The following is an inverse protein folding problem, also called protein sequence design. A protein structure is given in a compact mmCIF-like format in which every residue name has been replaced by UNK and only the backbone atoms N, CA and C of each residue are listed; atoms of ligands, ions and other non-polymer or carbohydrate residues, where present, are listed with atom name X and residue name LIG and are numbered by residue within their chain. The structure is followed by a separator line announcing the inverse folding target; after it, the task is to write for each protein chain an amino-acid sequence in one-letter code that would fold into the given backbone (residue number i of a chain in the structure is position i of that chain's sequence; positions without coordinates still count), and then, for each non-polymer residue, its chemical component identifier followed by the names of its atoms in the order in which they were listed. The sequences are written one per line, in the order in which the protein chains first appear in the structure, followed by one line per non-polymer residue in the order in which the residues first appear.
data_IF_097962821928
#
_entry.id   IF_097962821928
#
_cell.length_a   1.000
_cell.length_b   1.000
_cell.length_c   1.000
_cell.angle_alpha   90.00
_cell.angle_beta   90.00
_cell.angle_gamma   90.00
#
_symmetry.space_group_name_H-M   'P 1'
#
loop_
_entity.id
_entity.type
_entity.pdbx_description
1 polymer ?
#
# COMPACT_ATOMS: atom_id res chain seq x y z
N UNK A 1 -29.80 -16.92 24.95
CA UNK A 1 -29.07 -16.96 22.95
C UNK A 1 -27.66 -16.04 23.68
N UNK A 2 -27.56 -14.65 23.78
CA UNK A 2 -26.46 -13.71 23.78
C UNK A 2 -25.85 -14.24 25.10
N UNK A 3 -26.46 -15.45 25.58
CA UNK A 3 -24.91 -15.37 27.17
C UNK A 3 -24.35 -16.50 27.26
N UNK A 4 -23.81 -17.42 26.17
CA UNK A 4 -23.07 -18.78 25.86
C UNK A 4 -22.01 -17.94 25.41
N UNK A 5 -22.00 -16.70 24.76
CA UNK A 5 -20.38 -16.46 24.28
C UNK A 5 -19.69 -15.79 25.16
N UNK A 6 -20.05 -14.99 26.28
CA UNK A 6 -19.63 -13.88 27.35
C UNK A 6 -17.95 -14.83 27.81
N UNK A 7 -18.04 -16.06 28.18
CA UNK A 7 -16.69 -16.76 28.65
C UNK A 7 -15.95 -17.15 28.16
N UNK A 8 -15.84 -17.03 26.50
CA UNK A 8 -14.41 -17.45 26.09
C UNK A 8 -13.62 -15.99 25.14
N UNK A 9 -13.34 -15.33 25.99
CA UNK A 9 -12.37 -13.97 25.26
C UNK A 9 -13.06 -13.90 24.12
N UNK A 10 -14.08 -14.06 23.56
CA UNK A 10 -14.57 -13.77 21.92
C UNK A 10 -15.18 -12.28 21.59
N UNK A 11 -14.98 -11.28 21.10
CA UNK A 11 -14.67 -10.03 20.54
C UNK A 11 -16.95 -9.95 20.60
N UNK A 12 -18.03 -9.12 21.00
CA UNK A 12 -18.93 -9.06 20.94
C UNK A 12 -18.46 -9.26 19.05
N UNK A 13 -20.11 -9.96 19.08
CA UNK A 13 -20.34 -9.51 17.22
C UNK A 13 -19.95 -8.19 16.57
N UNK A 14 -19.52 -7.96 16.17
CA UNK A 14 -19.00 -6.65 15.18
C UNK A 14 -20.52 -6.48 14.50
N UNK A 15 -21.20 -5.65 14.53
CA UNK A 15 -22.00 -5.02 13.13
C UNK A 15 -22.01 -5.87 12.17
N UNK A 16 -22.63 -6.59 11.49
CA UNK A 16 -21.74 -6.93 10.15
C UNK A 16 -21.70 -6.29 9.08
N UNK A 17 -21.91 -5.14 9.00
CA UNK A 17 -21.95 -3.84 8.03
C UNK A 17 -20.21 -4.06 7.13
N UNK A 18 -18.91 -4.82 7.90
CA UNK A 18 -18.09 -5.07 7.23
C UNK A 18 -17.80 -5.95 6.35
N UNK A 19 -18.83 -7.24 6.34
CA UNK A 19 -18.79 -8.24 5.54
C UNK A 19 -19.78 -8.61 4.35
N UNK A 20 -20.75 -7.85 4.87
CA UNK A 20 -21.69 -8.06 3.56
C UNK A 20 -20.74 -7.04 2.31
N UNK A 21 -20.82 -5.73 2.01
CA UNK A 21 -19.65 -5.83 0.59
C UNK A 21 -19.05 -7.25 0.23
N UNK A 22 -18.24 -7.29 1.31
CA UNK A 22 -17.36 -8.69 0.86
C UNK A 22 -17.97 -9.95 0.44
N UNK A 23 -19.00 -10.11 0.66
CA UNK A 23 -19.94 -11.22 0.13
C UNK A 23 -20.69 -10.48 -0.92
N UNK A 24 -21.30 -9.83 -0.67
CA UNK A 24 -21.41 -8.85 -2.07
C UNK A 24 -20.90 -8.81 -2.99
N UNK A 25 -19.39 -8.89 -3.04
CA UNK A 25 -18.55 -9.18 -4.26
C UNK A 25 -18.18 -10.02 -4.71
N UNK A 26 -18.29 -10.86 -4.33
CA UNK A 26 -18.31 -12.64 -4.80
C UNK A 26 -16.85 -13.30 -4.68
N UNK A 27 -16.62 -14.39 -4.86
CA UNK A 27 -15.14 -15.02 -4.61
C UNK A 27 -14.24 -14.49 -5.40
N UNK A 28 -13.04 -13.90 -5.16
CA UNK A 28 -11.46 -13.30 -5.45
C UNK A 28 -10.63 -13.53 -5.42
N UNK A 29 -9.18 -13.35 -5.57
CA UNK A 29 -8.28 -13.32 -5.34
C UNK A 29 -7.60 -13.35 -3.74
N UNK A 30 -9.02 -12.60 -3.24
CA UNK A 30 -8.57 -12.28 -1.48
C UNK A 30 -10.04 -12.94 -0.60
N UNK A 31 -11.08 -13.49 -1.45
CA UNK A 31 -11.87 -13.70 -1.03
C UNK A 31 -12.45 -15.14 -1.60
N UNK A 32 -12.60 -16.28 -0.39
CA UNK A 32 -12.44 -17.36 -0.81
C UNK A 32 -14.28 -18.03 0.01
N UNK A 33 -15.22 -18.54 -0.55
CA UNK A 33 -16.16 -19.08 0.25
C UNK A 33 -16.50 -20.36 0.27
N UNK A 34 -17.00 -20.90 1.30
CA UNK A 34 -17.27 -22.37 1.27
C UNK A 34 -18.70 -22.50 1.97
N UNK A 35 -19.79 -23.54 1.46
CA UNK A 35 -20.76 -23.93 2.48
C UNK A 35 -20.25 -24.34 3.88
N UNK A 36 -19.54 -24.93 4.16
CA UNK A 36 -18.95 -25.84 5.81
C UNK A 36 -17.34 -25.69 5.36
N UNK A 37 -17.20 -25.92 6.44
CA UNK A 37 -15.61 -26.39 6.82
C UNK A 37 -14.92 -27.55 5.99
N UNK A 38 -13.95 -27.14 5.11
CA UNK A 38 -13.27 -28.29 4.20
C UNK A 38 -12.39 -29.16 4.89
N UNK A 39 -12.06 -30.26 4.50
CA UNK A 39 -10.39 -30.77 5.47
C UNK A 39 -9.65 -29.83 5.27
N UNK A 40 -8.80 -30.19 6.53
CA UNK A 40 -8.13 -29.22 7.03
C UNK A 40 -6.59 -28.91 6.08
N UNK A 41 -5.89 -29.98 5.30
CA UNK A 41 -5.42 -29.88 3.97
C UNK A 41 -5.41 -28.98 3.00
N UNK A 42 -6.88 -28.87 2.87
CA UNK A 42 -7.51 -27.91 1.86
C UNK A 42 -7.25 -26.55 2.43
N UNK A 43 -8.43 -26.02 3.47
CA UNK A 43 -8.08 -25.04 4.57
C UNK A 43 -6.55 -24.62 4.63
N UNK A 44 -5.77 -25.29 4.88
CA UNK A 44 -4.16 -25.19 5.43
C UNK A 44 -3.98 -24.56 3.47
N UNK A 45 -4.16 -24.92 2.64
CA UNK A 45 -3.84 -24.61 1.37
C UNK A 45 -4.21 -22.93 0.68
N UNK A 46 -5.40 -23.31 1.64
CA UNK A 46 -6.06 -21.56 1.04
C UNK A 46 -5.83 -20.74 2.00
N UNK A 47 -5.30 -20.78 3.20
CA UNK A 47 -4.71 -19.68 4.17
C UNK A 47 -3.42 -19.35 3.60
N UNK A 48 -2.31 -20.76 3.09
CA UNK A 48 -1.18 -20.10 2.97
C UNK A 48 -1.23 -19.86 1.62
N UNK A 49 -1.91 -19.74 0.49
CA UNK A 49 -1.95 -19.23 -0.95
C UNK A 49 -2.34 -17.74 -0.13
N UNK A 50 -3.47 -17.54 0.50
CA UNK A 50 -3.33 -15.72 1.00
C UNK A 50 -2.04 -15.53 1.25
N UNK A 51 -1.67 -15.61 2.75
CA UNK A 51 -0.67 -15.17 3.22
C UNK A 51 0.41 -15.08 2.15
N UNK A 52 0.64 -15.74 1.11
CA UNK A 52 1.92 -15.83 0.08
C UNK A 52 1.61 -14.56 -0.93
N UNK A 53 0.15 -14.34 -1.44
CA UNK A 53 -0.21 -13.34 -2.22
C UNK A 53 -0.53 -12.16 -1.55
N UNK A 54 -2.00 -11.21 -1.65
CA UNK A 54 -2.60 -10.21 -1.36
C UNK A 54 -3.18 -10.12 0.25
N UNK A 55 -2.81 -11.08 0.76
CA UNK A 55 -3.86 -11.43 1.86
C UNK A 55 -5.21 -12.17 1.57
N UNK A 56 -6.04 -12.59 2.48
CA UNK A 56 -7.45 -13.08 1.91
C UNK A 56 -8.42 -12.63 2.90
N UNK A 57 -9.67 -13.50 3.15
CA UNK A 57 -10.59 -14.19 3.70
C UNK A 57 -11.16 -15.41 3.73
N UNK A 58 -11.15 -16.42 4.35
CA UNK A 58 -12.28 -17.44 3.88
C UNK A 58 -13.49 -17.51 5.20
N UNK A 59 -14.64 -17.14 4.31
CA UNK A 59 -15.90 -17.21 5.17
C UNK A 59 -16.26 -18.38 4.50
N UNK A 60 -17.25 -19.34 5.57
CA UNK A 60 -17.88 -20.25 5.92
C UNK A 60 -19.22 -19.84 6.33
N UNK A 61 -19.80 -20.75 5.77
CA UNK A 61 -21.45 -20.68 5.54
C UNK A 61 -22.28 -19.96 4.30
N UNK A 62 -21.32 -19.93 3.49
CA UNK A 62 -21.46 -18.49 2.08
C UNK A 62 -21.41 -19.85 1.04
N UNK A 63 -22.47 -19.46 0.17
CA UNK A 63 -22.36 -20.47 -1.04
C UNK A 63 -22.07 -19.73 -2.27
N UNK A 64 -21.38 -20.41 -3.21
CA UNK A 64 -20.59 -19.41 -4.51
C UNK A 64 -20.98 -18.59 -5.19
N UNK A 65 -22.50 -18.26 -4.61
CA UNK A 65 -23.05 -16.89 -5.70
C UNK A 65 -23.17 -15.83 -4.36
N UNK A 66 -22.46 -16.05 -3.37
CA UNK A 66 -22.70 -14.88 -1.69
C UNK A 66 -23.81 -15.82 -1.43
N UNK A 67 -24.92 -16.31 -1.62
CA UNK A 67 -25.76 -16.39 -0.37
C UNK A 67 -25.76 -16.83 0.66
N UNK A 68 -26.09 -16.00 1.70
CA UNK A 68 -25.34 -16.55 3.10
C UNK A 68 -26.60 -17.56 3.50
N UNK A 69 -25.98 -18.88 3.79
CA UNK A 69 -26.48 -20.23 3.99
C UNK A 69 -26.71 -20.45 5.65
N UNK A 70 -25.69 -19.86 6.35
CA UNK A 70 -25.26 -20.03 7.54
C UNK A 70 -24.53 -21.49 8.06
N UNK A 71 -23.82 -21.61 9.02
CA UNK A 71 -23.39 -22.90 9.99
C UNK A 71 -24.38 -23.01 11.10
N UNK A 72 -24.81 -24.53 11.39
CA UNK A 72 -25.58 -24.84 12.77
C UNK A 72 -24.24 -23.96 14.26
N UNK A 73 -24.73 -24.34 15.11
CA UNK A 73 -23.64 -23.98 16.32
C UNK A 73 -22.85 -24.97 16.33
N UNK A 74 -23.12 -26.01 15.97
CA UNK A 74 -22.07 -27.52 16.33
C UNK A 74 -20.99 -27.36 15.16
N UNK A 75 -21.03 -26.91 14.07
CA UNK A 75 -20.75 -26.83 12.62
C UNK A 75 -19.82 -25.58 13.07
N UNK A 76 -20.43 -24.32 13.38
CA UNK A 76 -19.29 -23.13 13.57
C UNK A 76 -18.61 -22.98 14.92
N UNK A 77 -18.82 -23.97 15.79
CA UNK A 77 -18.03 -23.94 16.95
C UNK A 77 -17.07 -25.04 16.89
N UNK A 78 -16.98 -25.97 15.88
CA UNK A 78 -15.83 -27.23 15.10
C UNK A 78 -14.73 -26.22 14.18
N UNK A 79 -15.95 -25.12 13.52
CA UNK A 79 -15.44 -24.62 12.60
C UNK A 79 -13.86 -23.44 13.25
N UNK A 80 -14.10 -22.97 14.09
CA UNK A 80 -13.38 -21.85 14.71
C UNK A 80 -12.43 -22.90 15.42
N UNK A 81 -12.52 -24.42 15.90
CA UNK A 81 -11.56 -24.15 17.28
C UNK A 81 -10.57 -25.29 15.55
N UNK A 82 -11.16 -25.86 14.64
CA UNK A 82 -10.17 -26.37 13.62
C UNK A 82 -9.22 -25.33 12.43
N UNK A 83 -9.48 -24.07 12.79
CA UNK A 83 -9.26 -22.84 12.34
C UNK A 83 -7.74 -21.98 13.09
N UNK A 84 -8.33 -22.40 14.32
CA UNK A 84 -7.59 -21.80 15.42
C UNK A 84 -6.02 -22.68 15.15
N UNK A 85 -6.54 -24.23 15.29
CA UNK A 85 -5.44 -25.28 15.11
C UNK A 85 -4.37 -25.18 13.97
N UNK A 86 -5.06 -25.55 12.72
CA UNK A 86 -4.33 -24.88 11.71
C UNK A 86 -3.48 -23.45 11.62
N UNK A 87 -4.01 -22.80 11.85
CA UNK A 87 -3.66 -21.41 12.05
C UNK A 87 -2.28 -21.27 13.14
N UNK A 88 -2.20 -22.13 14.07
CA UNK A 88 -1.56 -22.21 15.14
C UNK A 88 -0.39 -22.92 14.32
N UNK A 89 -0.21 -23.99 13.51
CA UNK A 89 0.68 -24.38 12.74
C UNK A 89 1.15 -24.27 11.53
N UNK A 90 0.18 -23.29 10.99
CA UNK A 90 0.97 -22.56 9.62
C UNK A 90 1.61 -21.35 9.81
N UNK A 91 1.33 -20.62 11.08
CA UNK A 91 1.99 -18.88 11.09
C UNK A 91 2.14 -18.64 11.61
N UNK A 92 3.52 -18.22 12.08
CA UNK A 92 4.18 -17.72 13.31
C UNK A 92 3.75 -16.17 14.09
N UNK A 93 2.59 -15.90 13.58
CA UNK A 93 1.74 -14.27 13.63
C UNK A 93 0.57 -14.59 13.75
N UNK A 94 -0.72 -14.08 14.71
CA UNK A 94 -1.72 -14.14 14.64
C UNK A 94 -2.57 -13.54 13.19
N UNK A 95 -3.54 -13.90 13.28
CA UNK A 95 -4.59 -14.08 12.19
C UNK A 95 -5.82 -13.78 12.98
N UNK A 96 -7.26 -13.06 12.47
CA UNK A 96 -8.38 -12.76 12.45
C UNK A 96 -9.17 -13.56 12.07
N UNK A 97 -9.71 -14.80 13.23
CA UNK A 97 -10.44 -15.70 13.04
C UNK A 97 -11.50 -15.16 13.95
N UNK A 98 -12.96 -15.61 13.27
CA UNK A 98 -14.09 -14.87 14.11
C UNK A 98 -15.26 -15.68 13.44
N UNK A 99 -16.35 -14.82 14.34
CA UNK A 99 -18.10 -15.57 13.68
C UNK A 99 -18.59 -13.83 13.35
N UNK A 100 -19.35 -14.16 12.82
CA UNK A 100 -20.67 -13.06 12.14
C UNK A 100 -21.63 -13.71 12.11
N UNK A 101 -23.03 -13.00 12.87
CA UNK A 101 -24.39 -13.65 12.35
C UNK A 101 -25.33 -12.32 11.82
N UNK A 102 -25.90 -12.81 10.71
CA UNK A 102 -26.43 -12.61 9.94
C UNK A 102 -27.71 -13.08 9.39
N UNK A 103 -28.81 -12.06 10.03
CA UNK A 103 -30.16 -12.43 9.85
C UNK A 103 -30.72 -13.63 10.69
N UNK A 104 -30.13 -14.00 11.96
CA UNK A 104 -30.04 -15.44 12.54
C UNK A 104 -29.32 -16.57 12.19
N UNK A 105 -28.24 -16.52 10.96
CA UNK A 105 -27.28 -17.18 10.37
C UNK A 105 -25.86 -17.16 10.65
N UNK A 106 -25.23 -17.95 11.52
CA UNK A 106 -23.80 -17.47 11.51
C UNK A 106 -23.00 -18.17 10.63
N UNK A 107 -21.88 -17.34 10.29
CA UNK A 107 -20.82 -17.39 9.41
C UNK A 107 -19.76 -17.49 10.22
N UNK A 108 -18.67 -17.95 10.39
CA UNK A 108 -17.15 -17.88 10.42
C UNK A 108 -16.48 -17.65 9.56
N UNK A 109 -15.39 -16.87 9.95
CA UNK A 109 -14.44 -16.27 9.06
C UNK A 109 -13.18 -16.54 9.58
N UNK A 110 -12.13 -16.79 8.93
CA UNK A 110 -10.35 -16.42 8.80
C UNK A 110 -9.42 -15.57 8.03
N UNK A 111 -9.49 -14.39 8.10
CA UNK A 111 -8.98 -12.93 7.69
C UNK A 111 -7.60 -13.07 7.79
N UNK A 112 -6.69 -13.38 6.89
CA UNK A 112 -5.25 -13.55 6.76
C UNK A 112 -4.62 -12.59 6.29
N UNK A 113 -3.58 -12.15 6.56
CA UNK A 113 -2.94 -10.99 6.00
C UNK A 113 -2.01 -11.40 5.20
N UNK A 114 -1.34 -10.53 3.96
CA UNK A 114 0.04 -10.85 3.60
C UNK A 114 1.00 -11.43 4.57
N UNK A 115 1.79 -12.53 4.62
CA UNK A 115 2.77 -13.01 5.22
C UNK A 115 4.01 -12.14 5.30
N UNK A 116 4.12 -11.59 6.38
CA UNK A 116 5.67 -10.29 6.38
C UNK A 116 6.74 -11.07 5.44
N UNK A 117 7.69 -10.56 5.39
CA UNK A 117 8.90 -10.76 4.25
C UNK A 117 9.75 -11.77 5.05
N UNK A 118 9.92 -11.94 6.30
CA UNK A 118 10.66 -12.58 7.06
C UNK A 118 9.99 -14.25 7.32
N UNK A 119 8.70 -13.60 7.38
CA UNK A 119 7.98 -15.38 7.29
C UNK A 119 7.58 -15.99 5.99
N UNK A 120 7.83 -15.18 4.89
CA UNK A 120 7.32 -15.55 3.32
C UNK A 120 8.37 -16.74 2.87
N UNK A 121 8.07 -17.74 2.26
CA UNK A 121 6.64 -18.41 1.79
C UNK A 121 6.03 -19.15 2.98
N UNK A 122 5.04 -18.93 2.95
CA UNK A 122 4.13 -19.57 4.57
C UNK A 122 3.88 -21.22 2.93
N UNK A 123 5.06 -22.17 3.80
CA UNK A 123 4.45 -23.70 3.70
C UNK A 123 3.01 -24.36 3.81
N UNK A 124 2.83 -25.67 3.29
CA UNK A 124 2.16 -26.48 4.07
C UNK A 124 2.93 -27.16 4.99
N UNK A 125 2.59 -28.18 6.22
CA UNK A 125 3.12 -28.89 7.06
C UNK A 125 4.18 -29.74 5.52
N UNK A 126 3.49 -30.35 4.84
CA UNK A 126 4.45 -31.17 3.52
C UNK A 126 5.37 -30.50 2.46
N UNK A 127 5.84 -29.15 3.18
CA UNK A 127 6.46 -27.94 2.19
C UNK A 127 5.88 -27.75 0.68
N UNK A 128 4.75 -27.60 0.88
CA UNK A 128 3.89 -27.17 -0.21
C UNK A 128 4.13 -25.98 -0.47
N UNK A 129 4.13 -25.15 -1.65
CA UNK A 129 4.17 -24.00 -1.80
C UNK A 129 2.75 -23.36 -2.53
N UNK A 130 2.16 -22.59 -2.22
CA UNK A 130 0.31 -22.05 -3.05
C UNK A 130 0.60 -20.69 -3.37
N UNK A 131 -0.93 -20.14 -4.03
CA UNK A 131 -0.32 -19.04 -4.37
C UNK A 131 -1.54 -18.69 -4.97
N UNK A 132 -2.36 -17.92 -4.83
CA UNK A 132 -3.96 -17.22 -5.41
C UNK A 132 -3.65 -16.92 -6.66
N UNK A 133 -4.52 -17.05 -7.67
CA UNK A 133 -4.49 -17.10 -8.91
C UNK A 133 -6.06 -16.77 -9.05
N UNK A 134 -6.18 -15.52 -9.17
CA UNK A 134 -8.01 -15.49 -9.16
C UNK A 134 -8.54 -16.05 -8.16
N UNK A 135 -9.76 -16.77 -8.43
CA UNK A 135 -10.87 -17.14 -7.26
C UNK A 135 -9.98 -18.67 -6.92
N UNK A 136 -8.84 -19.04 -7.63
CA UNK A 136 -8.06 -20.47 -7.94
C UNK A 136 -7.28 -20.52 -6.84
N UNK A 137 -6.89 -21.86 -5.73
CA UNK A 137 -5.36 -21.56 -5.58
C UNK A 137 -4.89 -22.78 -6.36
N UNK A 138 -3.31 -22.45 -6.76
CA UNK A 138 -2.12 -22.80 -7.84
C UNK A 138 -1.14 -23.37 -6.68
N UNK A 139 -1.35 -24.76 -7.02
CA UNK A 139 0.57 -25.35 -6.42
C UNK A 139 1.54 -25.08 -7.31
N UNK A 140 2.24 -24.30 -6.66
CA UNK A 140 3.60 -23.47 -7.22
C UNK A 140 4.85 -24.15 -6.81
N UNK A 141 6.36 -24.72 -7.60
CA UNK A 141 7.15 -24.68 -7.21
C UNK A 141 7.76 -24.20 -6.23
N UNK A 142 8.25 -24.31 -5.06
CA UNK A 142 9.37 -23.67 -4.06
C UNK A 142 10.24 -23.07 -4.40
N UNK A 143 11.37 -23.72 -5.73
CA UNK A 143 11.90 -22.96 -6.52
C UNK A 143 11.73 -21.80 -7.14
N UNK A 144 10.19 -21.97 -7.53
CA UNK A 144 9.89 -20.43 -8.22
C UNK A 144 9.79 -19.23 -7.32
N UNK A 145 9.28 -19.90 -6.00
CA UNK A 145 9.24 -18.77 -5.15
C UNK A 145 10.24 -18.33 -4.49
N UNK A 146 11.70 -19.10 -4.86
CA UNK A 146 12.88 -18.56 -4.56
C UNK A 146 13.64 -17.87 -5.55
N UNK A 147 13.06 -18.27 -7.09
CA UNK A 147 13.13 -17.64 -8.09
C UNK A 147 12.34 -16.38 -8.22
N UNK A 148 11.39 -16.09 -7.77
CA UNK A 148 10.20 -14.79 -7.89
C UNK A 148 11.05 -14.04 -6.80
N UNK A 149 11.55 -14.38 -5.79
CA UNK A 149 12.37 -13.09 -4.53
C UNK A 149 13.85 -12.69 -5.68
N UNK A 150 14.48 -13.52 -6.56
CA UNK A 150 15.19 -12.79 -7.19
C UNK A 150 14.92 -12.60 -8.41
N UNK A 151 13.13 -12.77 -8.76
CA UNK A 151 12.98 -12.15 -10.51
C UNK A 151 11.45 -12.20 -10.04
N UNK A 152 11.22 -10.95 -9.34
CA UNK A 152 10.00 -10.81 -9.29
C UNK A 152 9.21 -10.87 -11.08
N UNK A 153 8.13 -11.75 -10.90
CA UNK A 153 6.97 -11.99 -12.03
C UNK A 153 6.09 -10.33 -11.81
N UNK A 154 6.07 -9.80 -13.02
CA UNK A 154 5.47 -8.41 -13.37
C UNK A 154 3.78 -8.69 -13.23
N UNK A 155 3.15 -8.28 -12.30
CA UNK A 155 2.24 -7.02 -12.94
C UNK A 155 3.67 -6.23 -12.70
N UNK A 156 3.61 -5.63 -13.69
CA UNK A 156 4.69 -4.20 -13.96
C UNK A 156 4.47 -3.57 -12.73
N UNK A 157 4.96 -3.18 -11.70
CA UNK A 157 5.44 -2.81 -11.07
C UNK A 157 6.00 -1.35 -11.62
N UNK A 158 5.06 -0.74 -11.71
CA UNK A 158 5.68 0.88 -12.17
C UNK A 158 6.59 1.06 -11.05
N UNK A 159 7.73 0.90 -11.59
CA UNK A 159 9.00 1.81 -10.70
C UNK A 159 8.20 2.74 -10.27
N UNK A 160 7.71 2.79 -9.12
CA UNK A 160 7.57 4.68 -8.55
C UNK A 160 8.71 5.28 -8.55
N UNK A 161 8.59 6.31 -9.42
CA UNK A 161 9.18 7.11 -9.61
C UNK A 161 9.23 8.43 -8.36
N UNK A 162 10.15 8.19 -7.26
CA UNK A 162 10.59 8.97 -6.61
C UNK A 162 10.54 10.47 -6.41
N UNK A 163 9.77 11.24 -5.69
CA UNK A 163 9.64 12.70 -6.16
C UNK A 163 10.03 13.51 -4.93
N UNK A 164 11.72 13.95 -4.82
CA UNK A 164 11.62 14.84 -3.58
C UNK A 164 10.90 16.29 -3.21
N UNK A 165 10.28 16.76 -2.30
CA UNK A 165 9.31 18.03 -2.38
C UNK A 165 10.24 18.68 -1.31
N UNK A 166 11.06 19.63 -2.20
CA UNK A 166 11.61 21.18 -1.32
C UNK A 166 11.30 22.13 -0.90
N UNK A 167 10.47 22.47 0.17
CA UNK A 167 9.61 23.68 0.18
C UNK A 167 9.98 24.01 1.49
N UNK A 168 9.56 25.71 1.97
CA UNK A 168 9.79 26.03 3.51
C UNK A 168 9.00 25.73 4.64
N UNK A 169 9.54 25.08 5.78
CA UNK A 169 8.94 24.24 6.59
C UNK A 169 8.67 25.87 7.60
N UNK A 170 8.32 27.38 7.39
CA UNK A 170 7.80 27.67 7.86
C UNK A 170 6.06 28.07 8.29
N UNK A 171 6.11 27.16 8.25
CA UNK A 171 4.43 26.81 8.58
C UNK A 171 3.89 27.72 9.54
N UNK A 172 4.59 27.33 10.69
CA UNK A 172 4.40 28.65 11.77
C UNK A 172 4.03 29.89 11.08
N UNK A 173 4.51 30.64 10.63
CA UNK A 173 4.92 31.75 10.58
C UNK A 173 3.74 32.13 8.28
N UNK A 174 3.72 30.79 8.19
CA UNK A 174 2.70 30.69 6.62
C UNK A 174 1.63 29.50 6.47
N UNK A 175 1.04 29.42 7.11
CA UNK A 175 0.17 28.28 7.42
C UNK A 175 -0.39 27.70 5.91
N UNK A 176 -0.47 28.62 4.83
CA UNK A 176 -0.90 27.82 3.53
C UNK A 176 0.31 26.93 2.76
N UNK A 177 1.51 27.26 3.62
CA UNK A 177 2.48 26.41 3.61
C UNK A 177 2.05 24.32 3.87
N UNK A 178 0.78 24.09 4.40
CA UNK A 178 0.56 23.12 4.90
C UNK A 178 -0.18 22.47 3.54
N UNK A 179 -1.77 23.63 3.21
CA UNK A 179 -2.29 23.52 1.78
C UNK A 179 -2.04 23.45 0.29
N UNK A 180 -0.32 23.86 0.44
CA UNK A 180 0.40 23.85 -0.63
C UNK A 180 0.80 22.58 -0.63
N UNK A 181 1.24 22.25 0.17
CA UNK A 181 1.84 20.41 0.27
C UNK A 181 0.66 19.41 -0.35
N UNK A 182 -0.41 19.90 0.65
CA UNK A 182 -1.72 18.80 0.48
C UNK A 182 -1.61 18.75 -1.22
N UNK A 183 -1.92 20.18 -1.97
CA UNK A 183 -2.17 20.39 -3.33
C UNK A 183 -0.79 19.35 -3.81
N UNK A 184 0.36 19.21 -3.88
CA UNK A 184 1.14 18.22 -4.94
C UNK A 184 0.84 16.78 -4.29
N UNK A 185 0.06 16.75 -2.98
CA UNK A 185 -0.55 15.95 -2.70
C UNK A 185 -1.54 14.81 -3.73
N UNK A 186 -2.16 15.80 -3.76
CA UNK A 186 -3.34 16.01 -4.91
C UNK A 186 -3.02 15.77 -6.23
N UNK A 187 -2.26 16.62 -6.54
CA UNK A 187 -1.57 16.79 -8.04
C UNK A 187 -0.76 15.38 -8.39
N UNK A 188 -0.07 14.84 -7.38
CA UNK A 188 -0.04 13.49 -7.29
C UNK A 188 -0.65 12.44 -7.47
N UNK A 189 -1.59 12.07 -6.51
CA UNK A 189 -2.98 11.45 -7.01
C UNK A 189 -3.40 11.40 -8.37
N UNK A 190 -3.95 12.97 -8.53
CA UNK A 190 -4.25 12.84 -9.73
C UNK A 190 -4.33 13.12 -11.42
N UNK A 191 -2.59 13.20 -11.54
CA UNK A 191 -1.51 12.67 -12.45
C UNK A 191 -2.08 11.05 -12.68
N UNK A 192 -2.33 10.19 -11.64
CA UNK A 192 -2.81 8.87 -11.97
C UNK A 192 -0.86 7.96 -12.69
N UNK A 193 -0.09 8.70 -12.02
CA UNK A 193 1.37 8.51 -12.17
C UNK A 193 1.35 7.04 -10.91
N UNK A 194 2.49 6.24 -11.31
CA UNK A 194 3.00 5.65 -9.99
C UNK A 194 4.48 6.55 -9.58
N UNK A 195 4.04 7.66 -8.78
CA UNK A 195 5.14 8.52 -8.46
C UNK A 195 4.82 8.68 -6.56
N UNK A 196 5.66 8.89 -6.14
CA UNK A 196 5.55 8.90 -4.45
C UNK A 196 6.44 10.18 -4.16
N UNK A 197 5.71 11.29 -2.85
CA UNK A 197 6.63 12.05 -2.89
C UNK A 197 7.11 11.61 -1.19
N UNK A 198 8.04 12.79 -0.84
CA UNK A 198 8.84 12.43 0.56
C UNK A 198 9.18 14.23 0.78
N UNK A 199 8.97 14.62 1.60
CA UNK A 199 8.94 15.71 2.45
C UNK A 199 9.84 15.18 4.09
N UNK A 200 10.74 16.40 3.78
CA UNK A 200 11.79 15.42 5.11
C UNK A 200 11.60 15.74 6.43
N UNK A 201 10.65 16.70 6.65
CA UNK A 201 10.14 17.47 8.11
C UNK A 201 8.82 16.41 8.48
N UNK A 202 8.55 15.53 7.31
CA UNK A 202 7.12 14.18 8.00
C UNK A 202 8.00 13.04 8.42
N UNK A 203 9.68 12.80 8.39
CA UNK A 203 10.18 11.66 9.03
C UNK A 203 10.64 11.76 9.92
N UNK A 204 10.24 10.43 11.08
CA UNK A 204 10.15 10.36 12.66
C UNK A 204 11.79 9.42 12.56
N UNK A 205 12.81 9.97 13.38
CA UNK A 205 14.17 9.80 13.75
C UNK A 205 14.58 10.51 14.12
N UNK A 206 15.94 9.92 14.64
CA UNK A 206 17.43 10.46 14.96
C UNK A 206 18.51 10.65 14.19
N UNK A 207 18.11 11.39 13.84
CA UNK A 207 19.23 11.52 12.58
C UNK A 207 19.53 12.99 12.11
N UNK A 208 21.02 13.51 11.22
CA UNK A 208 21.42 14.72 11.03
C UNK A 208 20.65 15.06 9.87
N UNK A 209 19.65 15.88 9.61
CA UNK A 209 18.67 16.59 9.03
C UNK A 209 19.57 16.58 7.45
N UNK A 210 20.50 16.98 6.96
CA UNK A 210 21.20 18.00 6.00
C UNK A 210 21.60 16.62 5.27
N UNK A 211 22.29 15.29 5.95
CA UNK A 211 22.69 14.10 5.69
C UNK A 211 21.19 13.52 5.28
N UNK A 212 20.24 13.30 6.05
CA UNK A 212 19.13 12.78 5.55
C UNK A 212 18.68 13.31 4.34
N UNK A 213 18.34 14.71 4.08
CA UNK A 213 17.96 15.41 2.71
C UNK A 213 18.94 15.04 1.13
N UNK A 214 19.87 14.61 1.59
CA UNK A 214 20.95 14.64 0.66
C UNK A 214 20.55 13.09 0.63
N UNK A 215 20.91 12.32 1.25
CA UNK A 215 20.01 10.54 1.15
C UNK A 215 18.31 11.01 0.09
N UNK A 216 17.89 11.30 0.74
CA UNK A 216 16.54 11.60 0.11
C UNK A 216 16.21 11.81 -1.74
N UNK A 217 17.52 13.31 -1.48
CA UNK A 217 17.54 13.76 -3.31
C UNK A 217 18.23 12.42 -3.69
N UNK A 218 19.43 12.36 -3.21
CA UNK A 218 20.21 10.84 -4.06
C UNK A 218 19.38 9.68 -4.15
N UNK A 219 18.20 9.27 -4.15
CA UNK A 219 17.40 8.69 -4.03
C UNK A 219 16.15 8.83 -5.04
N UNK A 220 15.98 9.88 -5.38
CA UNK A 220 14.96 11.03 -5.72
C UNK A 220 15.30 11.38 -7.41
N UNK A 221 14.47 10.77 -8.43
CA UNK A 221 14.56 11.09 -9.68
C UNK A 221 13.71 12.00 -10.36
N UNK A 222 13.17 12.91 -9.04
CA UNK A 222 12.31 14.20 -9.57
C UNK A 222 12.45 15.07 -8.30
N UNK A 223 12.99 16.18 -8.23
CA UNK A 223 12.27 17.62 -6.91
C UNK A 223 11.77 17.79 -7.73
N UNK A 224 10.43 18.39 -6.85
CA UNK A 224 10.01 19.58 -6.82
C UNK A 224 10.40 20.59 -5.86
N UNK A 225 11.14 22.06 -6.14
CA UNK A 225 11.22 23.00 -5.78
C UNK A 225 10.51 24.00 -5.40
N UNK A 226 9.64 24.08 -4.18
CA UNK A 226 9.01 25.50 -4.12
C UNK A 226 9.27 26.89 -3.58
N UNK A 227 9.72 27.83 -4.09
CA UNK A 227 10.49 29.05 -3.66
C UNK A 227 9.30 29.84 -3.00
N UNK A 228 8.46 29.33 -2.44
CA UNK A 228 7.87 30.47 -1.80
C UNK A 228 8.28 30.79 -0.58
N UNK A 229 8.29 32.03 0.04
CA UNK A 229 9.39 32.96 0.73
C UNK A 229 10.74 32.64 0.51
N UNK A 230 11.12 32.08 -0.62
CA UNK A 230 12.68 32.34 -0.70
C UNK A 230 13.89 31.57 0.26
N UNK A 231 13.13 30.35 0.93
CA UNK A 231 13.73 29.57 1.69
C UNK A 231 15.48 29.24 0.88
N UNK A 232 16.22 30.02 1.70
CA UNK A 232 17.94 29.46 1.13
C UNK A 232 17.87 27.94 1.62
N UNK A 233 17.33 26.70 2.22
CA UNK A 233 17.54 25.21 2.27
C UNK A 233 17.01 24.71 0.92
N UNK A 234 15.86 25.19 0.15
CA UNK A 234 15.45 24.55 -1.27
C UNK A 234 16.41 25.21 -2.43
N UNK A 235 17.24 26.17 -2.36
CA UNK A 235 18.36 26.93 -3.12
C UNK A 235 19.63 25.75 -2.78
N UNK A 236 19.64 25.63 -1.58
CA UNK A 236 21.03 24.65 -1.57
C UNK A 236 20.60 22.87 -2.09
N UNK A 237 19.27 22.55 -1.69
CA UNK A 237 18.60 21.34 -2.31
C UNK A 237 18.70 21.29 -4.08
N UNK A 238 17.92 22.00 -4.06
CA UNK A 238 18.17 22.51 -5.78
C UNK A 238 19.43 22.53 -6.41
N UNK A 239 20.41 23.01 -5.98
CA UNK A 239 21.89 23.36 -6.40
C UNK A 239 22.30 21.60 -6.61
N UNK A 240 21.94 21.00 -5.29
CA UNK A 240 22.48 19.49 -5.24
C UNK A 240 21.58 18.64 -6.15
N UNK A 241 20.62 18.77 -5.74
CA UNK A 241 20.07 18.00 -6.94
C UNK A 241 20.24 18.09 -8.85
N UNK A 242 20.45 19.47 -8.71
CA UNK A 242 20.98 19.43 -10.12
C UNK A 242 22.37 18.98 -10.45
N UNK A 243 23.35 18.66 -9.53
CA UNK A 243 24.18 17.96 -9.60
C UNK A 243 24.39 16.78 -9.57
N UNK A 244 23.31 16.23 -8.55
CA UNK A 244 22.68 14.82 -9.60
C UNK A 244 22.15 14.09 -10.46
N UNK A 245 21.49 15.17 -11.65
CA UNK A 245 21.01 15.00 -12.41
C UNK A 245 19.59 15.10 -12.54
N UNK A 246 19.21 15.35 -11.10
CA UNK A 246 17.52 15.19 -10.62
C UNK A 246 16.83 16.19 -11.70
N UNK A 247 15.36 15.31 -12.41
CA UNK A 247 14.55 16.51 -13.45
C UNK A 247 14.31 17.56 -12.03
N UNK A 248 13.98 19.08 -12.19
CA UNK A 248 13.38 19.68 -11.33
C UNK A 248 11.84 20.06 -11.82
N UNK A 249 11.22 20.29 -11.21
CA UNK A 249 9.99 20.73 -11.21
C UNK A 249 9.94 22.30 -10.45
N UNK A 250 9.97 23.63 -11.06
CA UNK A 250 9.91 24.94 -10.16
C UNK A 250 8.42 25.57 -9.52
N UNK A 251 7.78 25.33 -8.48
CA UNK A 251 7.13 26.16 -8.52
C UNK A 251 6.87 27.42 -7.25
N UNK A 252 6.29 28.18 -7.50
CA UNK A 252 6.24 29.27 -6.33
C UNK A 252 5.09 30.34 -6.22
N UNK A 253 4.72 30.76 -4.79
CA UNK A 253 3.35 31.70 -4.92
C UNK A 253 3.77 32.56 -5.60
N UNK A 254 2.91 33.05 -6.86
CA UNK A 254 2.68 34.49 -7.59
C UNK A 254 3.15 35.65 -6.56
N UNK A 255 3.97 36.58 -7.27
CA UNK A 255 4.78 37.48 -6.23
C UNK A 255 6.03 37.25 -5.82
N UNK A 256 6.38 35.94 -5.28
CA UNK A 256 7.78 35.29 -5.11
C UNK A 256 8.80 36.04 -6.19
N UNK A 257 9.76 36.50 -5.48
CA UNK A 257 10.90 37.34 -5.50
C UNK A 257 12.20 35.85 -5.92
N UNK A 258 12.37 35.19 -7.03
CA UNK A 258 13.14 34.40 -7.66
C UNK A 258 15.00 34.89 -7.89
N UNK A 259 16.08 34.22 -7.27
CA UNK A 259 17.12 34.38 -7.19
C UNK A 259 17.33 34.33 -8.52
N UNK A 260 18.06 34.96 -9.38
CA UNK A 260 19.00 35.08 -10.36
C UNK A 260 19.41 33.25 -11.60
N UNK A 261 19.95 32.56 -10.42
CA UNK A 261 19.85 31.17 -11.01
C UNK A 261 18.90 30.57 -10.98
N UNK A 262 17.47 30.85 -10.63
CA UNK A 262 16.64 30.38 -11.29
C UNK A 262 15.39 30.66 -11.76
N UNK A 263 15.50 32.29 -12.37
CA UNK A 263 15.13 32.81 -13.12
C UNK A 263 15.00 32.74 -14.33
N UNK A 264 15.78 31.59 -14.66
CA UNK A 264 16.10 31.79 -15.93
C UNK A 264 15.32 30.11 -16.59
N UNK A 265 14.74 29.47 -15.88
CA UNK A 265 14.36 28.28 -15.83
C UNK A 265 12.65 28.52 -15.25
N UNK A 266 12.17 27.47 -16.00
CA UNK A 266 9.99 27.80 -16.28
C UNK A 266 9.85 27.32 -14.95
N UNK A 267 9.46 28.39 -14.20
CA UNK A 267 8.50 28.38 -12.76
C UNK A 267 7.41 28.49 -12.72
N UNK A 268 6.40 27.04 -12.41
CA UNK A 268 4.81 27.55 -11.95
C UNK A 268 4.55 28.21 -11.11
N UNK A 269 4.35 29.34 -11.40
CA UNK A 269 3.37 30.53 -10.65
C UNK A 269 2.03 29.83 -10.05
N UNK A 270 1.60 30.06 -8.91
CA UNK A 270 0.27 30.24 -8.49
C UNK A 270 -0.38 31.03 -7.34
N UNK A 271 -1.35 31.06 -7.04
CA UNK A 271 -1.48 32.22 -6.58
C UNK A 271 -2.32 31.42 -4.60
N UNK A 272 -3.03 29.84 -5.07
CA UNK A 272 -3.50 29.49 -3.87
C UNK A 272 -2.93 27.74 -4.83
N UNK A 273 -3.95 27.26 -3.34
CA UNK A 273 -3.33 25.52 -3.44
C UNK A 273 -4.27 24.68 -4.65
N UNK A 274 -5.02 25.34 -5.12
CA UNK A 274 -6.14 24.96 -6.30
C UNK A 274 -5.14 25.14 -7.52
N UNK A 275 -4.70 25.93 -7.64
CA UNK A 275 -4.21 26.63 -8.92
C UNK A 275 -2.65 26.05 -8.84
N UNK A 276 -1.97 25.72 -7.59
CA UNK A 276 -0.69 24.62 -7.81
C UNK A 276 -1.19 23.54 -8.34
N UNK A 277 -2.17 22.63 -7.62
CA UNK A 277 -2.33 21.48 -8.43
C UNK A 277 -2.90 21.78 -9.42
N UNK A 278 -3.65 21.87 -10.47
CA UNK A 278 -3.91 21.96 -11.55
C UNK A 278 -2.77 22.15 -12.81
N UNK A 279 -1.75 23.17 -12.55
CA UNK A 279 -0.30 23.55 -12.96
C UNK A 279 0.84 22.50 -12.87
N UNK A 280 0.71 21.86 -11.67
CA UNK A 280 1.61 20.55 -11.45
C UNK A 280 1.05 18.74 -11.63
N UNK A 281 0.10 18.65 -11.97
CA UNK A 281 -0.53 17.71 -12.60
C UNK A 281 0.33 17.44 -14.10
N UNK A 282 0.02 18.85 -14.56
CA UNK A 282 0.65 18.57 -16.71
C UNK A 282 2.14 18.07 -15.63
N UNK A 283 3.12 19.37 -15.32
CA UNK A 283 4.21 19.03 -14.94
C UNK A 283 4.73 17.97 -14.53
N UNK A 284 3.76 17.42 -13.46
CA UNK A 284 4.70 15.87 -12.99
C UNK A 284 4.62 14.71 -14.21
N UNK A 285 3.32 14.83 -15.37
CA UNK A 285 2.97 13.82 -16.43
C UNK A 285 4.77 14.26 -17.02
N UNK A 286 4.96 15.44 -17.30
CA UNK A 286 6.30 15.48 -18.53
C UNK A 286 7.22 15.29 -17.84
N UNK A 287 7.47 15.72 -16.30
CA UNK A 287 8.76 15.29 -15.56
C UNK A 287 8.98 14.03 -15.24
N UNK A 288 7.70 12.98 -15.29
CA UNK A 288 7.91 11.64 -15.10
C UNK A 288 8.52 10.95 -16.61
N UNK A 289 7.77 11.39 -17.59
CA UNK A 289 8.14 10.79 -19.52
C UNK A 289 9.65 11.05 -19.23
N UNK A 290 9.87 12.18 -19.22
CA UNK A 290 11.62 12.61 -18.63
C UNK A 290 12.27 11.81 -18.06
N UNK A 291 12.01 10.89 -16.95
CA UNK A 291 12.99 10.83 -15.90
C UNK A 291 12.81 9.10 -16.38
N UNK A 292 11.78 8.38 -16.58
CA UNK A 292 11.89 6.80 -17.48
C UNK A 292 12.58 6.66 -18.81
N UNK A 293 12.55 8.25 -19.09
CA UNK A 293 13.55 7.98 -20.60
C UNK A 293 14.84 7.84 -20.43
N UNK A 294 15.31 8.77 -19.34
CA UNK A 294 16.51 9.30 -19.35
C UNK A 294 17.62 7.54 -18.50
N UNK A 295 16.75 7.20 -18.08
CA UNK A 295 17.62 5.84 -17.61
C UNK A 295 17.87 4.92 -18.50
N UNK A 296 16.53 4.24 -19.43
CA UNK A 296 16.93 4.02 -20.64
C UNK A 296 18.20 4.09 -21.87
N UNK A 297 18.75 5.14 -21.56
CA UNK A 297 19.90 5.38 -22.46
C UNK A 297 20.92 4.89 -21.58
N UNK A 298 21.28 5.26 -19.94
CA UNK A 298 22.40 5.02 -19.20
C UNK A 298 22.72 3.49 -18.66
N UNK A 299 21.90 2.17 -19.19
CA UNK A 299 21.90 1.43 -19.41
C UNK A 299 22.76 0.63 -20.46
N UNK A 300 23.23 1.84 -21.75
CA UNK A 300 23.65 1.27 -22.91
C UNK A 300 25.10 1.51 -22.99
N UNK A 301 25.61 1.92 -22.15
CA UNK A 301 27.29 2.48 -21.91
C UNK A 301 27.69 1.83 -20.84
#
# INVERSE_FOLDING_TARGET
MAERWKNKNVPSAMEPHWILPIIRGGESETVEFKTKLPPADLVAKVLAAFANTNGGILILGVGDKGEVLGLSDNSAETALDRLYHISSSLFPYSIDIGYVEISGKILVYAKVPMAPKEFAPITTSRGEYYQRYAASTVSAKLEDAWLEKRSIPSKKVQRQVKIFVAMSFRDEEEPALVDYFKAMERAAASSALPITLTRIDLEEGDYEISQKIMEKIDECEILIADFTLSSRNVYFELGYARGRGCRVIQTARTGTNLEFDTRNWRTHFYRNATELEEKLVPALKAAYADAINRKGQQKKD
#
